data_IF_867679005175
#
_entry.id   IF_867679005175
#
_cell.length_a   1.000
_cell.length_b   1.000
_cell.length_c   1.000
_cell.angle_alpha   90.00
_cell.angle_beta   90.00
_cell.angle_gamma   90.00
#
_symmetry.space_group_name_H-M   'P 1'
#
loop_
_entity.id
_entity.type
_entity.pdbx_description
1 polymer ?
#
# COMPACT_ATOMS: atom_id res chain seq x y z
N UNK A 1 -48.53 -4.63 -12.43
CA UNK A 1 -48.04 -4.86 -13.45
C UNK A 1 -46.58 -4.14 -12.92
N UNK A 2 -45.48 -5.15 -12.83
CA UNK A 2 -43.89 -4.49 -12.91
C UNK A 2 -43.87 -4.23 -14.12
N UNK A 3 -42.89 -3.02 -14.55
CA UNK A 3 -41.25 -3.39 -15.68
C UNK A 3 -41.02 -1.64 -15.53
N UNK A 4 -39.82 -1.83 -15.04
CA UNK A 4 -39.04 -0.54 -14.92
C UNK A 4 -38.03 -0.88 -13.82
N UNK A 5 -37.17 -2.18 -13.70
CA UNK A 5 -35.92 -2.72 -12.90
C UNK A 5 -34.81 -2.39 -14.08
N UNK A 6 -33.75 -2.30 -13.90
CA UNK A 6 -32.45 -2.41 -14.11
C UNK A 6 -31.69 -1.40 -15.15
N UNK A 7 -31.64 -0.44 -14.69
CA UNK A 7 -30.08 0.32 -15.54
C UNK A 7 -29.24 1.00 -14.67
N UNK A 8 -28.36 0.00 -14.81
CA UNK A 8 -26.32 0.15 -14.36
C UNK A 8 -26.66 0.09 -12.66
N UNK A 9 -26.56 -1.03 -12.29
CA UNK A 9 -25.89 -1.80 -11.34
C UNK A 9 -24.85 -2.47 -11.76
N UNK A 10 -23.84 -1.87 -12.82
CA UNK A 10 -22.31 -2.60 -13.16
C UNK A 10 -21.40 -2.22 -12.26
N UNK A 11 -21.78 -2.93 -10.85
CA UNK A 11 -20.86 -3.04 -9.49
C UNK A 11 -19.85 -3.61 -10.71
N UNK A 12 -18.46 -2.62 -10.66
CA UNK A 12 -17.34 -2.90 -10.51
C UNK A 12 -16.40 -4.09 -9.62
N UNK A 13 -16.57 -5.34 -10.68
CA UNK A 13 -15.71 -6.35 -10.01
C UNK A 13 -14.34 -6.42 -9.37
N UNK A 14 -14.16 -6.00 -8.33
CA UNK A 14 -12.41 -5.68 -7.66
C UNK A 14 -11.36 -6.42 -7.93
N UNK A 15 -11.71 -7.84 -8.27
CA UNK A 15 -10.96 -8.65 -8.37
C UNK A 15 -10.82 -8.80 -9.92
N UNK A 16 -11.67 -8.27 -11.11
CA UNK A 16 -11.29 -8.07 -12.58
C UNK A 16 -10.53 -6.74 -12.53
N UNK A 17 -10.96 -5.48 -11.85
CA UNK A 17 -10.47 -4.05 -11.72
C UNK A 17 -8.91 -4.86 -11.51
N UNK A 18 -8.53 -5.13 -10.19
CA UNK A 18 -7.41 -5.62 -9.90
C UNK A 18 -6.26 -6.94 -11.14
N UNK A 19 -6.87 -8.06 -11.48
CA UNK A 19 -6.13 -8.33 -12.63
C UNK A 19 -6.22 -7.55 -13.75
N UNK A 20 -6.38 -6.68 -14.58
CA UNK A 20 -6.58 -5.34 -15.27
C UNK A 20 -5.29 -4.90 -14.64
N UNK A 21 -5.25 -4.46 -13.42
CA UNK A 21 -3.94 -3.34 -12.86
C UNK A 21 -2.77 -4.23 -13.06
N UNK A 22 -3.17 -5.45 -12.72
CA UNK A 22 -1.84 -6.42 -12.68
C UNK A 22 -1.71 -6.35 -14.15
N UNK A 23 -2.06 -6.54 -14.86
CA UNK A 23 -1.91 -6.58 -16.63
C UNK A 23 -1.11 -5.26 -16.92
N UNK A 24 -1.62 -4.24 -16.61
CA UNK A 24 -1.09 -2.51 -17.30
C UNK A 24 0.37 -2.39 -16.40
N UNK A 25 0.32 -2.47 -14.81
CA UNK A 25 1.03 -1.47 -14.59
C UNK A 25 2.70 -2.79 -13.61
N UNK A 26 2.23 -4.26 -13.15
CA UNK A 26 3.12 -5.47 -13.19
C UNK A 26 2.70 -5.12 -10.99
N UNK A 27 2.67 -6.37 -11.09
CA UNK A 27 3.11 -6.60 -9.57
C UNK A 27 3.19 -5.65 -8.24
N UNK A 28 5.15 -5.49 -8.62
CA UNK A 28 5.70 -4.64 -7.54
C UNK A 28 5.30 -3.68 -7.51
N UNK A 29 5.40 -2.92 -8.56
CA UNK A 29 5.09 -1.78 -8.85
C UNK A 29 3.18 -1.29 -8.28
N UNK A 30 2.43 -2.06 -8.65
CA UNK A 30 0.92 -2.12 -7.46
C UNK A 30 1.10 -2.56 -6.08
N UNK A 31 2.01 -3.18 -6.02
CA UNK A 31 2.40 -3.76 -4.52
C UNK A 31 2.51 -2.39 -3.74
N UNK A 32 3.43 -1.71 -4.36
CA UNK A 32 4.13 -0.48 -3.78
C UNK A 32 3.39 0.40 -3.51
N UNK A 33 2.28 0.86 -4.79
CA UNK A 33 1.02 1.71 -4.69
C UNK A 33 -0.04 1.24 -3.69
N UNK A 34 0.31 0.10 -3.30
CA UNK A 34 -0.85 -0.59 -2.10
C UNK A 34 -0.26 -0.44 -1.02
N UNK A 35 1.26 -0.08 -0.48
CA UNK A 35 1.67 0.25 0.40
C UNK A 35 1.51 1.91 1.13
N UNK A 36 1.40 2.19 -0.02
CA UNK A 36 1.47 4.11 -0.19
C UNK A 36 0.22 4.18 0.42
N UNK A 37 -1.12 3.12 0.06
CA UNK A 37 -2.42 3.43 1.25
C UNK A 37 -1.98 3.22 2.64
N UNK A 38 -0.97 2.86 3.10
CA UNK A 38 -0.96 2.56 4.27
C UNK A 38 -1.87 0.91 5.20
N UNK A 39 -3.11 0.64 3.68
CA UNK A 39 -3.31 -0.57 4.34
C UNK A 39 -2.58 -2.05 3.66
N UNK A 40 -1.87 -2.30 5.07
CA UNK A 40 -1.36 -3.71 4.58
C UNK A 40 -2.45 -4.78 4.24
N UNK A 41 -3.47 -5.46 4.62
CA UNK A 41 -4.43 -5.93 4.11
C UNK A 41 -4.61 -5.74 2.60
N UNK A 42 -4.50 -4.30 2.31
CA UNK A 42 -4.86 -4.19 0.64
C UNK A 42 -3.38 -4.55 -0.19
N UNK A 43 -2.54 -3.94 0.58
CA UNK A 43 -0.72 -4.55 -0.34
C UNK A 43 -0.64 -6.20 -0.09
N UNK A 44 -1.28 -7.11 1.64
CA UNK A 44 -1.12 -8.01 1.12
C UNK A 44 -2.04 -9.05 0.05
N UNK A 45 -2.87 -8.43 0.02
CA UNK A 45 -4.08 -9.26 -1.30
C UNK A 45 -3.45 -8.91 -2.91
N UNK A 46 -3.11 -7.23 -2.98
CA UNK A 46 -2.28 -7.25 -4.35
C UNK A 46 -1.10 -8.13 -4.28
N UNK A 47 -0.23 -7.98 -3.22
CA UNK A 47 0.81 -9.37 -3.53
C UNK A 47 0.72 -10.64 -3.95
N UNK A 48 -0.31 -11.38 -3.20
CA UNK A 48 -1.04 -12.27 -3.21
C UNK A 48 -1.59 -12.74 -4.41
N UNK A 49 -2.47 -11.48 -5.56
CA UNK A 49 -2.32 -11.80 -6.92
C UNK A 49 -1.33 -11.21 -7.58
N UNK A 50 -0.93 -10.85 -7.18
CA UNK A 50 0.65 -10.41 -8.06
C UNK A 50 1.31 -12.10 -8.61
N UNK A 51 1.34 -12.65 -7.73
CA UNK A 51 2.25 -13.82 -7.49
C UNK A 51 3.54 -14.02 -7.33
N UNK A 52 3.87 -12.37 -6.19
CA UNK A 52 4.92 -12.24 -5.65
C UNK A 52 5.22 -13.85 -4.46
N UNK A 53 6.75 -13.26 -4.49
CA UNK A 53 7.39 -14.15 -2.84
C UNK A 53 6.57 -14.30 -2.06
N UNK A 54 6.22 -14.91 -1.26
CA UNK A 54 5.62 -14.89 0.25
C UNK A 54 6.55 -14.94 1.06
N UNK A 55 8.03 -15.18 0.95
CA UNK A 55 9.01 -14.99 1.42
C UNK A 55 9.95 -13.63 1.52
N UNK A 56 9.52 -12.91 0.41
CA UNK A 56 9.61 -11.32 0.90
C UNK A 56 8.71 -10.53 0.77
N UNK A 57 7.29 -10.71 0.66
CA UNK A 57 6.12 -9.70 1.06
C UNK A 57 6.00 -9.77 2.42
N UNK A 58 6.06 -11.04 3.27
CA UNK A 58 5.51 -11.83 4.26
C UNK A 58 5.92 -10.90 5.54
N UNK A 59 7.34 -11.12 5.57
CA UNK A 59 8.11 -10.80 6.73
C UNK A 59 7.65 -8.99 6.54
N UNK A 60 7.79 -8.42 5.43
CA UNK A 60 8.06 -6.83 4.87
C UNK A 60 6.57 -6.71 6.25
N UNK A 61 5.52 -7.46 5.39
CA UNK A 61 4.36 -6.65 6.04
C UNK A 61 4.24 -7.26 7.83
N UNK A 62 4.66 -8.04 8.09
CA UNK A 62 4.56 -8.32 9.39
C UNK A 62 5.78 -7.39 10.23
N UNK A 63 7.05 -6.95 9.88
CA UNK A 63 7.73 -6.12 10.24
C UNK A 63 7.17 -4.46 10.38
N UNK A 64 5.96 -4.24 9.45
CA UNK A 64 5.26 -2.93 9.56
C UNK A 64 4.44 -2.86 10.15
N UNK A 65 3.65 -3.95 10.73
CA UNK A 65 2.48 -4.21 11.37
C UNK A 65 3.10 -4.05 12.96
N UNK A 66 4.49 -4.65 13.19
CA UNK A 66 4.85 -4.54 14.58
C UNK A 66 5.14 -3.23 14.98
N UNK A 67 5.38 -2.52 13.97
CA UNK A 67 5.56 -0.45 14.23
C UNK A 67 4.30 -0.03 14.92
N UNK A 68 4.70 0.89 15.58
CA UNK A 68 3.92 2.29 15.68
C UNK A 68 3.36 2.82 14.55
N UNK A 69 2.41 3.71 14.60
CA UNK A 69 1.30 4.11 13.35
C UNK A 69 2.55 4.81 12.53
N UNK A 70 2.65 6.03 12.94
CA UNK A 70 3.75 6.82 12.56
C UNK A 70 5.01 6.68 12.07
N UNK A 71 5.94 5.72 12.83
CA UNK A 71 7.20 5.18 12.44
C UNK A 71 6.48 4.24 11.19
N UNK A 72 5.53 3.17 11.68
CA UNK A 72 4.96 2.75 10.06
C UNK A 72 5.14 3.05 8.95
N UNK A 73 4.29 4.71 8.96
CA UNK A 73 4.43 5.06 7.91
C UNK A 73 6.00 5.98 7.07
N UNK A 74 6.41 6.83 8.28
CA UNK A 74 7.55 6.71 7.80
C UNK A 74 8.46 5.76 7.34
N UNK A 75 8.53 4.84 7.97
CA UNK A 75 9.37 3.28 7.27
C UNK A 75 8.67 3.26 5.71
N UNK A 76 7.13 2.78 5.71
CA UNK A 76 6.70 2.94 3.92
C UNK A 76 6.79 4.11 2.86
N UNK A 77 7.13 5.68 3.35
CA UNK A 77 6.86 6.50 2.94
C UNK A 77 8.78 6.00 2.31
N UNK A 78 9.37 5.81 3.30
CA UNK A 78 10.95 5.53 2.76
C UNK A 78 11.31 4.67 1.50
N UNK A 79 10.64 3.60 2.28
CA UNK A 79 10.38 2.14 1.23
C UNK A 79 10.12 2.95 -0.58
N UNK A 80 9.03 3.82 -0.27
CA UNK A 80 8.33 4.50 -1.79
C UNK A 80 9.58 5.15 -2.32
N UNK A 81 10.41 5.94 -1.59
CA UNK A 81 11.35 7.30 -1.85
C UNK A 81 10.67 8.30 -2.12
N UNK A 82 9.57 8.31 -1.23
CA UNK A 82 8.96 9.90 -0.62
C UNK A 82 9.47 10.20 0.83
N UNK A 83 10.91 11.10 0.44
CA UNK A 83 11.22 11.38 1.69
C UNK A 83 10.67 12.54 2.39
N UNK A 84 10.27 13.31 1.54
CA UNK A 84 9.26 14.82 2.15
C UNK A 84 8.33 14.13 3.40
N UNK A 85 7.76 13.36 2.60
CA UNK A 85 6.27 12.41 3.34
C UNK A 85 6.80 11.67 4.77
N UNK A 86 8.30 11.17 4.59
CA UNK A 86 9.50 10.47 5.82
C UNK A 86 9.62 11.13 6.97
N UNK A 87 9.90 12.18 6.29
CA UNK A 87 10.14 13.27 7.47
C UNK A 87 9.25 13.66 8.13
N UNK A 88 8.00 14.05 7.68
CA UNK A 88 7.14 14.56 8.16
C UNK A 88 6.70 13.72 9.56
N UNK A 89 6.42 12.10 9.09
CA UNK A 89 6.28 11.51 9.92
C UNK A 89 7.06 11.16 10.79
N UNK A 90 8.42 11.22 10.96
CA UNK A 90 9.03 11.28 11.64
C UNK A 90 9.25 12.22 12.82
N UNK A 91 8.94 13.13 12.20
CA UNK A 91 8.79 14.48 13.27
C UNK A 91 7.28 14.33 14.01
N UNK A 92 6.80 13.95 13.23
CA UNK A 92 5.16 13.79 14.20
C UNK A 92 5.17 12.74 15.10
N UNK A 93 6.29 11.86 14.66
CA UNK A 93 6.64 10.69 16.17
C UNK A 93 7.53 10.82 17.36
N UNK A 94 8.16 12.36 16.77
CA UNK A 94 8.86 13.03 17.78
C UNK A 94 10.49 12.70 17.52
N UNK A 95 11.05 11.89 16.69
CA UNK A 95 12.12 11.13 16.22
C UNK A 95 12.74 12.03 15.21
N UNK A 96 13.20 13.49 16.08
CA UNK A 96 13.85 14.24 15.20
C UNK A 96 15.48 13.82 14.92
N UNK A 97 15.53 12.57 15.38
CA UNK A 97 17.32 12.09 14.78
C UNK A 97 17.04 11.97 13.52
N UNK A 98 16.20 10.76 13.68
CA UNK A 98 15.67 10.00 11.83
C UNK A 98 15.58 11.22 10.77
N UNK A 99 14.63 12.54 11.26
CA UNK A 99 14.17 13.20 9.99
C UNK A 99 15.16 13.87 10.23
N UNK A 100 16.21 14.03 11.16
CA UNK A 100 17.63 15.17 10.30
C UNK A 100 18.52 13.97 9.63
N UNK A 101 19.09 12.74 9.82
CA UNK A 101 19.58 12.27 9.20
C UNK A 101 19.53 11.90 7.46
N UNK A 102 17.23 11.96 7.23
CA UNK A 102 16.99 11.99 6.25
C UNK A 102 16.75 13.26 5.60
N UNK A 103 17.14 14.50 5.86
CA UNK A 103 17.20 15.63 5.24
C UNK A 103 18.53 16.03 5.14
N UNK A 104 19.39 15.17 5.35
CA UNK A 104 21.30 15.30 4.95
C UNK A 104 21.23 15.11 3.25
#
# INVERSE_FOLDING_TARGET
>A
VDTRRGARDESVNAAVALKHLLFLVGGPTLYAAALGTYDLSLAYLVAQHAHMDPGEYVPELQHLQSMREHERRAEVAKRLKRVDEAITEYLLDGDVERAGELAK
#
